data_IF_362380456913
#
_entry.id   IF_362380456913
#
_cell.length_a   1.000
_cell.length_b   1.000
_cell.length_c   1.000
_cell.angle_alpha   90.00
_cell.angle_beta   90.00
_cell.angle_gamma   90.00
#
_symmetry.space_group_name_H-M   'P 1'
#
loop_
_entity.id
_entity.type
_entity.pdbx_description
1 polymer ?
#
# COMPACT_ATOMS: atom_id res chain seq x y z
N UNK A 1 62.52 -44.59 -44.12
CA UNK A 1 63.12 -45.34 -42.43
C UNK A 1 63.10 -44.06 -41.56
N UNK A 2 62.23 -44.47 -40.98
CA UNK A 2 62.06 -44.03 -39.21
C UNK A 2 62.25 -42.05 -38.98
N UNK A 3 61.41 -41.55 -38.37
CA UNK A 3 60.77 -41.49 -37.32
C UNK A 3 61.11 -40.64 -35.73
N UNK A 4 60.85 -39.41 -36.04
CA UNK A 4 60.88 -39.42 -34.36
C UNK A 4 60.07 -37.56 -34.07
N UNK A 5 59.96 -37.57 -32.99
CA UNK A 5 59.48 -36.57 -32.43
C UNK A 5 58.32 -35.42 -32.76
N UNK A 6 58.12 -34.99 -31.66
CA UNK A 6 56.58 -34.35 -31.25
C UNK A 6 56.43 -33.17 -30.52
N UNK A 7 55.96 -32.30 -29.61
CA UNK A 7 54.89 -30.77 -30.73
C UNK A 7 54.97 -29.47 -29.95
N UNK A 8 55.03 -28.88 -30.38
CA UNK A 8 54.76 -27.34 -29.29
C UNK A 8 54.24 -26.30 -30.06
N UNK A 9 53.17 -25.05 -29.20
CA UNK A 9 52.57 -24.34 -29.79
C UNK A 9 53.22 -23.10 -29.13
N UNK A 10 53.09 -22.02 -29.34
CA UNK A 10 53.10 -20.34 -29.47
C UNK A 10 54.49 -20.05 -28.73
N UNK A 11 54.81 -18.78 -29.06
CA UNK A 11 54.59 -17.31 -27.62
C UNK A 11 55.02 -15.99 -28.40
N UNK A 12 54.47 -14.68 -27.51
CA UNK A 12 53.86 -14.10 -27.05
C UNK A 12 53.62 -12.90 -27.34
N UNK A 13 53.02 -12.17 -26.80
CA UNK A 13 52.35 -11.12 -26.34
C UNK A 13 52.71 -9.53 -27.50
N UNK A 14 52.17 -8.21 -26.97
CA UNK A 14 52.05 -6.86 -27.17
C UNK A 14 51.17 -6.40 -28.02
N UNK A 15 50.62 -5.19 -27.98
CA UNK A 15 50.35 -4.40 -26.79
C UNK A 15 48.74 -3.82 -26.86
N UNK A 16 48.06 -3.14 -25.34
CA UNK A 16 47.61 -2.21 -24.94
C UNK A 16 47.69 -1.53 -24.06
N UNK A 17 47.49 -0.55 -23.88
CA UNK A 17 47.61 0.47 -22.65
C UNK A 17 46.87 -0.07 -21.35
N UNK A 18 46.92 -0.20 -19.92
CA UNK A 18 46.57 0.12 -18.58
C UNK A 18 45.53 1.46 -18.69
N UNK A 19 44.13 1.53 -18.00
CA UNK A 19 43.72 1.03 -17.14
C UNK A 19 43.85 1.98 -16.21
N UNK A 20 42.08 1.61 -15.41
CA UNK A 20 41.74 2.76 -14.46
C UNK A 20 40.47 1.74 -13.73
N UNK A 21 40.60 1.78 -12.61
CA UNK A 21 39.87 1.19 -11.43
C UNK A 21 38.62 0.83 -11.38
N UNK A 22 38.35 -0.14 -10.32
CA UNK A 22 36.95 -0.84 -10.48
C UNK A 22 36.46 -0.30 -9.28
N UNK A 23 35.07 0.07 -9.58
CA UNK A 23 34.16 0.74 -8.64
C UNK A 23 33.16 -0.42 -7.69
N UNK A 24 34.12 -0.34 -6.10
CA UNK A 24 33.02 -1.74 -5.39
C UNK A 24 32.45 -1.46 -5.09
N UNK A 25 31.09 -2.07 -5.17
CA UNK A 25 29.84 -2.94 -4.14
C UNK A 25 28.87 -2.02 -4.63
N UNK A 26 27.98 -2.84 -5.89
CA UNK A 26 26.79 -2.33 -5.49
C UNK A 26 25.85 -3.90 -4.83
N UNK A 27 25.69 -3.44 -3.42
CA UNK A 27 24.88 -4.61 -2.77
C UNK A 27 23.39 -5.03 -3.64
N UNK A 28 22.79 -6.17 -3.81
CA UNK A 28 22.22 -7.05 -4.68
C UNK A 28 20.15 -6.74 -4.34
N UNK A 29 20.05 -5.69 -5.63
CA UNK A 29 18.50 -5.42 -5.59
C UNK A 29 17.93 -6.60 -5.69
N UNK A 30 17.01 -7.36 -4.23
CA UNK A 30 15.97 -8.53 -4.59
C UNK A 30 15.14 -7.47 -5.21
N UNK A 31 14.52 -8.09 -6.81
CA UNK A 31 13.14 -8.32 -6.73
C UNK A 31 12.27 -7.50 -8.05
N UNK A 32 13.05 -6.97 -9.17
CA UNK A 32 12.33 -6.78 -10.20
C UNK A 32 12.13 -7.96 -11.13
N UNK A 33 10.97 -8.32 -10.44
CA UNK A 33 9.80 -9.41 -11.31
C UNK A 33 9.90 -9.33 -12.76
N UNK A 34 9.94 -9.93 -13.15
CA UNK A 34 10.85 -9.99 -14.99
C UNK A 34 9.32 -10.16 -15.55
N UNK A 35 7.99 -9.44 -16.03
CA UNK A 35 6.83 -10.14 -16.49
C UNK A 35 6.86 -10.59 -17.77
N UNK A 36 6.99 -11.46 -18.18
CA UNK A 36 6.49 -12.29 -19.50
C UNK A 36 6.23 -11.63 -20.70
N UNK A 37 6.67 -11.63 -21.91
CA UNK A 37 5.83 -11.40 -22.97
C UNK A 37 4.54 -12.34 -23.46
N UNK A 38 3.78 -11.90 -23.13
CA UNK A 38 2.44 -12.42 -23.69
C UNK A 38 2.00 -12.08 -25.58
N UNK A 39 1.42 -12.83 -26.27
CA UNK A 39 1.09 -11.97 -27.53
C UNK A 39 0.19 -11.21 -28.07
N UNK A 40 0.63 -10.03 -28.21
CA UNK A 40 -0.43 -9.12 -28.54
C UNK A 40 -1.60 -9.32 -29.31
N UNK A 41 -2.63 -9.16 -28.99
CA UNK A 41 -3.65 -8.76 -30.39
C UNK A 41 -4.82 -7.75 -29.47
N UNK A 42 -4.83 -6.66 -30.57
CA UNK A 42 -5.68 -5.91 -30.73
C UNK A 42 -5.65 -4.46 -29.55
N UNK A 43 -5.14 -3.65 -29.39
CA UNK A 43 -5.52 -2.24 -28.53
C UNK A 43 -5.22 -1.15 -29.26
N UNK A 44 -5.23 0.46 -29.30
CA UNK A 44 -4.86 0.96 -30.45
C UNK A 44 -4.30 2.16 -29.24
N UNK A 45 -3.89 1.77 -27.81
CA UNK A 45 -3.38 2.84 -26.93
C UNK A 45 -2.56 2.16 -26.02
N UNK A 46 -1.67 0.90 -26.30
CA UNK A 46 -1.17 0.88 -25.72
C UNK A 46 0.16 1.49 -24.93
N UNK A 47 0.15 2.16 -24.02
CA UNK A 47 0.36 3.61 -22.94
C UNK A 47 1.48 2.29 -22.49
N UNK A 48 3.29 2.43 -23.51
CA UNK A 48 4.49 1.73 -22.67
C UNK A 48 4.36 2.41 -21.74
N UNK A 49 4.75 1.63 -20.72
CA UNK A 49 4.78 1.90 -19.04
C UNK A 49 5.78 2.87 -19.07
N UNK A 50 5.58 4.50 -18.88
CA UNK A 50 6.26 5.16 -18.69
C UNK A 50 7.46 5.06 -17.42
N UNK A 51 8.80 4.74 -17.37
CA UNK A 51 9.15 4.85 -15.89
C UNK A 51 8.94 6.15 -15.24
N UNK A 52 8.21 5.78 -14.25
CA UNK A 52 7.40 6.31 -13.25
C UNK A 52 9.03 7.29 -12.76
N UNK A 53 8.70 8.43 -12.74
CA UNK A 53 9.86 9.39 -12.87
C UNK A 53 10.04 9.50 -11.12
N UNK A 54 11.11 9.01 -10.70
CA UNK A 54 11.55 8.78 -9.08
C UNK A 54 11.98 10.43 -8.75
N UNK A 55 11.66 10.83 -7.39
CA UNK A 55 12.23 12.21 -7.15
C UNK A 55 13.89 11.86 -6.30
N UNK A 56 14.26 12.38 -5.95
CA UNK A 56 15.84 12.45 -5.31
C UNK A 56 15.70 11.76 -4.05
N UNK A 57 14.67 11.89 -3.83
CA UNK A 57 15.00 11.03 -2.08
C UNK A 57 14.18 9.40 -2.34
N UNK A 58 14.00 9.14 -3.89
CA UNK A 58 13.30 7.62 -4.33
C UNK A 58 11.80 7.64 -4.14
N UNK A 59 11.39 8.62 -3.37
CA UNK A 59 9.88 9.06 -3.47
C UNK A 59 9.12 8.89 -5.20
N UNK A 60 8.18 8.39 -5.23
CA UNK A 60 7.27 8.88 -6.57
C UNK A 60 6.06 9.54 -6.68
N UNK A 61 5.83 10.54 -7.41
CA UNK A 61 4.96 11.51 -7.36
C UNK A 61 3.68 11.23 -6.74
N UNK A 62 3.08 11.71 -6.33
CA UNK A 62 1.71 12.24 -5.56
C UNK A 62 0.45 11.19 -6.88
N UNK A 63 0.57 11.27 -8.22
CA UNK A 63 0.14 10.55 -8.85
C UNK A 63 0.21 8.94 -9.15
N UNK A 64 1.13 8.66 -8.94
CA UNK A 64 2.12 7.52 -9.17
C UNK A 64 2.19 6.42 -7.87
N UNK A 65 1.62 5.33 -8.35
CA UNK A 65 1.41 4.41 -7.20
C UNK A 65 3.08 4.01 -6.72
N UNK A 66 3.02 4.01 -5.16
CA UNK A 66 4.24 3.57 -4.57
C UNK A 66 4.26 1.80 -4.17
N UNK A 67 5.16 1.20 -4.95
CA UNK A 67 5.29 -0.12 -4.82
C UNK A 67 6.40 -0.58 -3.42
N UNK A 68 5.56 -1.05 -2.44
CA UNK A 68 7.03 -1.45 -1.32
C UNK A 68 6.88 -0.19 -0.21
N UNK A 69 6.14 0.63 -0.23
CA UNK A 69 5.95 1.73 0.49
C UNK A 69 6.03 1.24 1.92
N UNK A 70 6.78 2.46 2.75
CA UNK A 70 6.73 1.75 4.59
C UNK A 70 5.22 2.65 5.23
N UNK A 71 5.16 1.59 6.45
CA UNK A 71 3.56 2.25 7.19
C UNK A 71 4.07 3.51 6.87
N UNK A 72 4.52 3.90 7.53
CA UNK A 72 4.25 5.85 8.22
C UNK A 72 4.52 6.72 6.54
N UNK A 73 5.42 6.30 5.99
CA UNK A 73 5.08 7.02 4.67
C UNK A 73 3.74 6.58 3.85
N UNK A 74 3.21 5.57 3.64
CA UNK A 74 1.64 5.36 3.36
C UNK A 74 0.87 6.46 4.40
N UNK A 75 1.16 6.47 5.83
CA UNK A 75 0.15 7.24 6.64
C UNK A 75 -0.04 8.81 6.23
N UNK A 76 1.67 9.02 5.84
CA UNK A 76 1.71 10.98 5.22
C UNK A 76 0.98 10.73 3.95
N UNK A 77 1.71 9.77 3.29
CA UNK A 77 0.90 9.87 1.56
C UNK A 77 -0.58 9.91 1.88
N UNK A 78 -1.02 8.96 2.31
CA UNK A 78 -2.76 9.04 2.71
C UNK A 78 -3.36 10.82 3.10
N UNK A 79 -2.89 11.26 4.20
CA UNK A 79 -3.28 12.56 4.06
C UNK A 79 -3.04 13.59 2.89
N UNK A 80 -1.73 13.44 2.38
CA UNK A 80 -1.49 14.41 1.30
C UNK A 80 -2.04 14.01 0.01
N UNK A 81 -3.03 12.88 0.05
CA UNK A 81 -3.84 12.68 -1.05
C UNK A 81 -5.39 12.89 -0.53
N UNK A 82 -5.27 13.64 0.29
CA UNK A 82 -7.08 13.71 1.09
C UNK A 82 -8.09 13.52 -0.32
N UNK A 83 -8.03 14.54 -1.15
CA UNK A 83 -9.24 13.98 -1.89
C UNK A 83 -8.75 14.54 -3.46
N UNK A 84 -8.04 13.48 -3.50
CA UNK A 84 -7.31 13.11 -4.83
C UNK A 84 -8.05 11.73 -5.46
N UNK A 85 -9.02 12.07 -6.17
CA UNK A 85 -9.92 10.70 -7.12
C UNK A 85 -8.97 10.16 -8.29
N UNK A 86 -7.84 11.16 -8.92
CA UNK A 86 -7.09 10.65 -9.80
C UNK A 86 -5.41 10.06 -9.93
N UNK A 87 -4.89 9.29 -10.44
CA UNK A 87 -3.88 8.33 -10.34
C UNK A 87 -4.28 7.43 -9.83
N UNK A 88 -3.53 6.74 -8.88
CA UNK A 88 -2.86 5.00 -9.04
C UNK A 88 -2.55 4.36 -7.34
N UNK A 89 -3.23 4.09 -6.65
CA UNK A 89 -2.59 3.29 -5.15
C UNK A 89 -2.41 1.82 -5.28
N UNK A 90 -1.09 1.37 -5.03
CA UNK A 90 -0.62 0.43 -5.05
C UNK A 90 -1.05 -0.65 -3.63
N UNK A 91 -1.00 -1.60 -3.78
CA UNK A 91 -1.66 -2.74 -3.08
C UNK A 91 -1.01 -2.61 -1.37
N UNK A 92 0.51 -1.73 -1.08
CA UNK A 92 1.11 -1.71 0.24
C UNK A 92 0.20 -0.66 0.65
N UNK A 93 -0.06 0.66 -0.27
CA UNK A 93 -0.78 1.92 0.16
C UNK A 93 -1.95 1.58 1.26
N UNK A 94 -2.84 0.89 0.34
CA UNK A 94 -3.83 0.34 0.91
C UNK A 94 -4.31 -0.52 2.13
N UNK A 95 -3.21 -1.27 2.38
CA UNK A 95 -2.81 -2.18 2.89
C UNK A 95 -2.52 -1.80 4.68
N UNK A 96 -1.68 -0.48 3.93
CA UNK A 96 -0.87 0.02 5.53
C UNK A 96 -1.99 1.07 6.04
N UNK A 97 -2.60 2.17 4.98
CA UNK A 97 -3.52 2.65 5.51
C UNK A 97 -4.71 1.91 6.29
N UNK A 98 -5.10 0.65 5.92
CA UNK A 98 -6.08 0.01 6.32
C UNK A 98 -5.83 -0.48 7.60
N UNK A 99 -4.72 -1.28 8.15
CA UNK A 99 -3.36 -1.04 9.50
C UNK A 99 -3.99 -0.41 10.25
N UNK A 100 -3.01 0.88 9.84
CA UNK A 100 -3.45 2.32 10.26
C UNK A 100 -4.64 2.53 10.96
N UNK A 101 -5.76 2.65 10.06
CA UNK A 101 -7.26 3.17 10.26
C UNK A 101 -7.61 1.71 11.41
N UNK A 102 -7.28 0.77 11.64
CA UNK A 102 -7.73 -0.23 12.34
C UNK A 102 -7.11 -0.04 13.84
N UNK A 103 -5.74 0.42 14.04
CA UNK A 103 -5.48 0.80 14.94
C UNK A 103 -5.44 1.77 16.02
N UNK A 104 -6.05 2.94 15.06
CA UNK A 104 -7.01 4.01 15.72
C UNK A 104 -8.26 3.97 15.69
N UNK A 105 -8.82 2.90 15.21
CA UNK A 105 -9.96 2.18 15.47
C UNK A 105 -10.32 1.69 16.91
N UNK A 106 -9.46 0.75 16.79
CA UNK A 106 -9.24 -0.49 18.11
C UNK A 106 -8.93 0.92 19.31
N UNK A 107 -8.16 1.57 19.34
CA UNK A 107 -7.47 2.44 20.26
C UNK A 107 -9.31 3.72 20.82
N UNK A 108 -9.63 4.17 20.27
CA UNK A 108 -10.45 5.35 20.86
C UNK A 108 -11.88 4.33 20.90
N UNK A 109 -12.29 3.60 19.65
CA UNK A 109 -13.70 2.55 19.60
C UNK A 109 -13.81 1.23 21.07
N UNK A 110 -12.50 0.80 20.73
CA UNK A 110 -12.07 -0.71 21.34
C UNK A 110 -11.38 -0.32 22.53
N UNK A 111 -10.88 1.03 22.86
CA UNK A 111 -10.65 1.53 23.82
C UNK A 111 -11.67 2.09 25.37
N UNK A 112 -13.04 2.66 24.00
CA UNK A 112 -14.03 2.88 24.55
C UNK A 112 -15.34 1.96 25.18
N UNK A 113 -15.46 0.98 24.18
CA UNK A 113 -16.03 -0.08 24.58
C UNK A 113 -15.43 -0.66 26.34
N UNK A 114 -13.83 -1.05 26.27
CA UNK A 114 -13.14 -1.52 26.91
C UNK A 114 -13.57 -0.86 28.79
N UNK A 115 -13.62 0.55 28.77
CA UNK A 115 -13.69 1.53 29.46
C UNK A 115 -14.97 0.72 30.17
N UNK A 116 -16.51 1.08 29.22
CA UNK A 116 -17.49 0.62 29.31
C UNK A 116 -17.99 -0.89 30.03
N UNK A 117 -17.02 -1.57 29.59
CA UNK A 117 -17.57 -3.24 30.23
C UNK A 117 -16.44 -3.23 31.36
N UNK A 118 -15.51 -2.27 31.64
CA UNK A 118 -15.35 -2.86 32.81
C UNK A 118 -15.16 -1.95 33.93
N UNK A 119 -15.81 -0.74 33.36
CA UNK A 119 -16.90 -0.04 34.84
C UNK A 119 -18.49 -1.09 34.66
N UNK A 120 -18.78 -1.54 33.78
CA UNK A 120 -20.18 -2.18 34.03
C UNK A 120 -20.22 -3.74 34.79
N UNK A 121 -18.61 -4.19 34.41
CA UNK A 121 -18.36 -5.65 35.88
C UNK A 121 -18.23 -4.96 37.05
N UNK A 122 -17.37 -3.50 37.22
CA UNK A 122 -17.59 -3.19 39.01
C UNK A 122 -18.21 -2.40 39.31
N UNK A 123 -19.52 -2.15 38.91
CA UNK A 123 -20.84 -1.47 39.33
C UNK A 123 -21.93 -2.47 39.00
N UNK A 124 -21.89 -3.63 39.22
CA UNK A 124 -23.36 -4.72 39.28
C UNK A 124 -23.33 -4.95 40.45
N UNK A 125 -24.56 -5.28 41.25
CA UNK A 125 -25.00 -5.63 41.81
C UNK A 125 -26.18 -6.65 41.45
N UNK A 126 -25.78 -7.66 42.26
CA UNK A 126 -27.42 -8.84 42.18
C UNK A 126 -28.12 -8.74 43.31
N UNK A 127 -29.53 -8.89 43.09
CA UNK A 127 -30.26 -8.96 43.87
C UNK A 127 -30.95 -10.18 44.85
N UNK A 128 -31.64 -10.07 45.56
CA UNK A 128 -32.19 -11.38 46.13
C UNK A 128 -32.89 -12.44 45.59
N UNK A 129 -33.67 -11.79 44.23
CA UNK A 129 -33.99 -12.76 43.15
C UNK A 129 -32.80 -12.86 42.39
N UNK A 130 -31.17 -12.68 42.11
CA UNK A 130 -30.23 -13.12 41.33
C UNK A 130 -30.77 -12.28 39.98
N UNK A 131 -31.15 -11.01 40.13
CA UNK A 131 -31.22 -10.58 39.25
C UNK A 131 -29.40 -9.10 38.86
N UNK A 132 -29.43 -9.22 38.17
CA UNK A 132 -27.79 -8.00 38.00
C UNK A 132 -28.33 -7.44 37.75
N UNK A 133 -27.99 -6.11 38.41
CA UNK A 133 -28.49 -4.88 37.50
C UNK A 133 -26.75 -3.92 37.63
N UNK A 134 -27.21 -3.27 36.67
CA UNK A 134 -25.89 -2.15 36.69
C UNK A 134 -26.16 -0.72 37.42
N UNK A 135 -25.79 -0.66 38.26
CA UNK A 135 -25.94 1.11 39.08
C UNK A 135 -24.91 2.14 38.67
N UNK A 136 -25.40 2.72 38.63
CA UNK A 136 -24.57 4.32 38.43
C UNK A 136 -24.66 4.67 37.12
N UNK A 137 -23.66 6.32 36.70
CA UNK A 137 -23.75 6.51 35.94
C UNK A 137 -21.94 5.86 35.12
N UNK A 138 -21.66 5.86 33.87
CA UNK A 138 -20.48 5.38 33.00
C UNK A 138 -19.48 6.71 33.54
N UNK A 139 -18.46 6.45 33.85
CA UNK A 139 -17.90 7.80 32.98
C UNK A 139 -17.56 8.97 32.16
N UNK A 140 -17.91 9.70 31.99
CA UNK A 140 -17.81 10.97 31.35
C UNK A 140 -17.20 10.83 30.41
N UNK A 141 -16.02 11.02 30.90
CA UNK A 141 -14.69 11.01 30.46
C UNK A 141 -14.75 10.14 29.34
N UNK A 142 -15.05 8.68 29.01
CA UNK A 142 -15.34 7.53 28.40
C UNK A 142 -16.08 8.16 27.15
N UNK A 143 -17.52 9.15 27.01
CA UNK A 143 -17.84 9.66 25.95
C UNK A 143 -16.57 10.29 24.97
N UNK A 144 -15.76 11.07 25.86
CA UNK A 144 -14.83 11.50 25.09
C UNK A 144 -13.98 10.65 23.58
N UNK A 145 -13.80 9.78 24.07
CA UNK A 145 -13.44 8.69 23.24
C UNK A 145 -14.35 8.35 22.16
N UNK A 146 -15.42 8.36 22.39
CA UNK A 146 -16.43 8.27 21.40
C UNK A 146 -16.80 9.35 20.58
N UNK A 147 -16.60 10.39 20.87
CA UNK A 147 -16.41 11.96 20.32
C UNK A 147 -15.10 12.12 19.25
N UNK A 148 -13.94 11.61 19.74
CA UNK A 148 -13.09 11.49 19.33
C UNK A 148 -13.11 10.28 17.66
N UNK A 149 -13.72 9.43 18.27
CA UNK A 149 -13.68 8.16 17.63
C UNK A 149 -14.71 9.03 16.25
N UNK A 150 -15.84 9.74 16.50
CA UNK A 150 -16.74 9.75 15.55
C UNK A 150 -16.12 11.30 15.01
N UNK A 151 -15.44 12.03 15.23
CA UNK A 151 -14.45 12.93 14.25
C UNK A 151 -13.36 12.42 13.71
N UNK A 152 -13.03 10.81 14.21
CA UNK A 152 -12.12 10.78 13.01
C UNK A 152 -13.06 9.99 11.96
N UNK A 153 -13.67 9.33 12.46
CA UNK A 153 -14.64 8.70 11.68
C UNK A 153 -15.17 9.81 10.00
N UNK A 154 -15.37 11.06 10.36
CA UNK A 154 -15.58 12.56 9.67
C UNK A 154 -14.80 12.49 9.09
N UNK A 155 -13.70 13.01 9.62
CA UNK A 155 -12.26 12.97 8.97
C UNK A 155 -11.54 12.55 7.96
N UNK A 156 -11.43 11.46 8.17
CA UNK A 156 -11.36 9.99 7.19
C UNK A 156 -12.42 9.36 6.47
N UNK A 157 -13.59 9.97 6.28
CA UNK A 157 -14.59 9.39 4.92
C UNK A 157 -14.31 9.38 3.75
N UNK A 158 -13.78 11.14 3.34
CA UNK A 158 -13.49 11.42 2.14
C UNK A 158 -12.24 10.80 1.64
N UNK A 159 -10.94 10.82 2.82
CA UNK A 159 -9.76 10.19 2.10
C UNK A 159 -9.93 8.58 1.63
N UNK A 160 -10.79 7.92 2.82
CA UNK A 160 -10.83 6.56 2.84
C UNK A 160 -11.55 6.17 1.00
N UNK A 161 -12.49 6.92 0.80
CA UNK A 161 -12.87 6.73 -0.22
C UNK A 161 -12.12 7.37 -2.01
N UNK A 162 -11.08 7.81 -1.56
CA UNK A 162 -10.32 8.44 -2.87
C UNK A 162 -9.45 7.72 -2.59
N UNK A 163 -8.71 6.84 -1.65
CA UNK A 163 -8.10 5.82 -1.79
C UNK A 163 -8.07 4.79 -2.24
N UNK A 164 -9.83 4.51 -2.14
CA UNK A 164 -10.22 3.65 -2.24
C UNK A 164 -10.71 3.46 -4.17
N UNK A 165 -10.84 4.63 -4.79
CA UNK A 165 -10.72 4.99 -6.05
C UNK A 165 -9.86 4.81 -6.40
N UNK A 166 -8.67 5.41 -5.77
CA UNK A 166 -7.38 5.14 -6.74
C UNK A 166 -7.03 3.55 -6.66
N UNK A 167 -7.17 3.11 -5.93
CA UNK A 167 -6.86 1.43 -5.56
C UNK A 167 -7.78 0.77 -6.89
N UNK A 168 -9.06 1.19 -7.33
CA UNK A 168 -9.71 0.49 -8.44
C UNK A 168 -8.86 0.69 -9.90
N UNK A 169 -8.20 2.38 -9.98
CA UNK A 169 -7.72 2.83 -11.14
C UNK A 169 -6.88 1.74 -11.46
N UNK A 170 -5.76 1.51 -9.86
CA UNK A 170 -4.28 0.67 -10.48
C UNK A 170 -4.79 -0.83 -10.74
N UNK A 171 -6.09 -1.51 -10.63
CA UNK A 171 -6.54 -2.55 -11.54
C UNK A 171 -6.71 -2.30 -12.83
N UNK A 172 -6.76 -1.51 -12.49
CA UNK A 172 -7.78 -0.72 -14.63
C UNK A 172 -9.45 -0.91 -14.54
N UNK A 173 -9.93 -0.83 -13.03
CA UNK A 173 -11.57 -0.56 -12.53
C UNK A 173 -11.71 1.23 -12.43
N UNK A 174 -12.99 1.27 -13.49
CA UNK A 174 -13.63 2.42 -12.23
C UNK A 174 -14.26 2.68 -11.53
N UNK A 175 -13.26 3.97 -10.96
CA UNK A 175 -13.35 3.96 -9.22
C UNK A 175 -14.96 3.73 -8.69
N UNK A 176 -15.62 4.27 -9.41
CA UNK A 176 -17.55 3.74 -8.18
C UNK A 176 -17.83 2.81 -7.97
N UNK A 177 -16.51 1.66 -8.88
CA UNK A 177 -17.28 0.17 -8.50
C UNK A 177 -16.76 -0.08 -6.94
N UNK A 178 -16.26 0.67 -6.39
CA UNK A 178 -15.81 0.35 -4.82
C UNK A 178 -17.05 0.33 -4.04
N UNK A 179 -17.61 0.83 -4.79
CA UNK A 179 -19.43 1.49 -3.83
C UNK A 179 -20.25 0.03 -3.31
N UNK A 180 -19.66 -0.87 -4.65
CA UNK A 180 -20.37 -2.03 -4.42
C UNK A 180 -19.76 -2.69 -2.76
N UNK A 181 -18.60 -2.47 -2.21
CA UNK A 181 -18.43 -2.87 -0.90
C UNK A 181 -18.80 -2.26 0.18
N UNK A 182 -19.49 -1.55 0.29
CA UNK A 182 -20.98 -1.16 1.11
C UNK A 182 -22.19 -1.79 1.14
N UNK A 183 -22.73 -2.47 0.02
CA UNK A 183 -23.58 -3.92 0.15
C UNK A 183 -22.92 -4.71 0.64
N UNK A 184 -21.84 -5.55 -0.09
CA UNK A 184 -20.95 -6.45 -0.10
C UNK A 184 -19.47 -6.16 0.76
N UNK A 185 -19.68 -6.54 2.09
CA UNK A 185 -18.31 -6.55 2.46
C UNK A 185 -17.32 -7.22 2.26
N UNK A 186 -17.38 -8.35 2.07
CA UNK A 186 -15.94 -8.99 0.97
C UNK A 186 -15.39 -8.74 0.32
N UNK A 187 -16.60 -7.33 -1.00
CA UNK A 187 -15.81 -7.03 -2.07
C UNK A 187 -14.54 -5.97 -1.52
N UNK A 188 -14.99 -5.47 -0.37
CA UNK A 188 -13.74 -4.36 0.21
C UNK A 188 -12.03 -4.79 -0.06
N UNK A 189 -12.27 -6.58 0.53
CA UNK A 189 -10.79 -7.08 0.69
C UNK A 189 -10.97 -7.83 -0.77
N UNK A 190 -11.16 -8.17 -1.40
CA UNK A 190 -11.48 -8.63 -2.92
C UNK A 190 -10.79 -7.46 -3.71
N UNK A 191 -10.78 -6.10 -3.54
CA UNK A 191 -10.67 -5.38 -4.42
C UNK A 191 -8.86 -5.30 -3.84
N UNK A 192 -8.77 -4.50 -2.40
CA UNK A 192 -7.67 -4.57 -1.79
C UNK A 192 -6.73 -5.49 -2.51
N UNK A 193 -7.34 -6.62 -2.75
CA UNK A 193 -6.22 -7.90 -3.13
C UNK A 193 -5.81 -7.87 -4.74
N UNK A 194 -6.75 -7.41 -5.52
CA UNK A 194 -6.68 -7.03 -7.32
C UNK A 194 -4.66 -6.96 -7.43
N UNK A 195 -4.18 -7.97 -8.54
CA UNK A 195 -3.33 -7.45 -8.93
C UNK A 195 -3.72 -6.43 -9.76
N UNK A 196 -2.50 -5.19 -9.88
CA UNK A 196 -2.05 -4.16 -10.53
C UNK A 196 -1.91 -4.51 -11.55
N UNK A 197 -2.56 -3.75 -12.88
CA UNK A 197 -2.35 -3.68 -14.63
C UNK A 197 -2.02 -2.34 -14.95
N UNK A 198 -0.94 -2.87 -15.97
CA UNK A 198 -0.29 -1.85 -16.69
C UNK A 198 -1.23 -0.89 -17.44
N UNK A 199 -2.41 -1.32 -17.90
CA UNK A 199 -3.83 -0.48 -18.49
C UNK A 199 -4.22 0.47 -17.43
N UNK A 200 -3.90 0.32 -16.25
CA UNK A 200 -4.09 1.41 -15.37
C UNK A 200 -3.30 3.01 -15.35
N UNK A 201 -2.53 2.86 -15.69
CA UNK A 201 -1.63 4.47 -16.26
C UNK A 201 -2.47 4.95 -16.92
N UNK A 202 -3.66 4.62 -17.73
CA UNK A 202 -4.72 5.80 -17.93
C UNK A 202 -5.31 7.03 -17.24
N UNK A 203 -5.12 6.41 -15.88
CA UNK A 203 -5.61 7.22 -14.86
C UNK A 203 -4.42 8.32 -14.06
N UNK A 204 -3.03 7.51 -14.94
CA UNK A 204 -2.67 8.67 -14.22
C UNK A 204 -2.29 10.45 -14.56
N UNK A 205 -2.30 11.51 -13.62
CA UNK A 205 -2.25 12.86 -14.37
C UNK A 205 -1.01 13.29 -13.78
N UNK A 206 -0.10 13.52 -14.40
CA UNK A 206 1.65 13.98 -14.28
C UNK A 206 1.40 15.41 -13.68
N UNK A 207 0.22 15.71 -14.87
CA UNK A 207 -0.01 17.68 -15.07
C UNK A 207 -0.54 18.39 -13.60
N UNK A 208 -1.37 17.53 -12.56
CA UNK A 208 -2.12 17.84 -11.26
C UNK A 208 -1.03 18.12 -9.96
N UNK A 209 0.40 17.94 -10.58
CA UNK A 209 0.74 18.24 -9.21
C UNK A 209 1.02 17.97 -7.97
#
# INVERSE_FOLDING_TARGET
>A
MTNDGTPQWGPPNGEQPYGQQPQYGQPPQWGQQQFGAAPQYGQPYAQVPQPIPVGPDGTPPLWAPWYGVGFFDAFIRFFKKYARFDGRASRSEYWYWFLANAIVTIVLYGGFIAVLLSWSAGHSSTDEYGYTRTEGTPPYWAFALLILFGVWCIGTIVPNLALSWRRMHDANLPGPLWLVSFIASPAAIVFGCLPANPAGAQYDRPDLG
#
